data_IF_284215098259
#
_entry.id   IF_284215098259
#
_cell.length_a   1.000
_cell.length_b   1.000
_cell.length_c   1.000
_cell.angle_alpha   90.00
_cell.angle_beta   90.00
_cell.angle_gamma   90.00
#
_symmetry.space_group_name_H-M   'P 1'
#
loop_
_entity.id
_entity.type
_entity.pdbx_description
1 polymer ?
#
# COMPACT_ATOMS: atom_id res chain seq x y z
N UNK A 1 -40.11 6.05 -45.25
CA UNK A 1 -39.08 6.85 -44.18
C UNK A 1 -38.47 6.12 -42.95
N UNK A 2 -37.51 6.52 -43.36
CA UNK A 2 -36.70 6.14 -42.22
C UNK A 2 -35.99 5.88 -41.02
N UNK A 3 -35.13 4.89 -40.73
CA UNK A 3 -34.77 4.80 -38.86
C UNK A 3 -35.62 4.04 -37.61
N UNK A 4 -35.12 2.99 -37.14
CA UNK A 4 -34.20 2.34 -36.74
C UNK A 4 -33.16 3.11 -35.82
N UNK A 5 -33.59 2.65 -34.70
CA UNK A 5 -32.90 2.93 -33.09
C UNK A 5 -32.18 1.10 -32.72
N UNK A 6 -31.09 1.58 -33.10
CA UNK A 6 -29.95 0.31 -32.75
C UNK A 6 -29.59 0.13 -31.05
N UNK A 7 -29.20 -1.00 -30.79
CA UNK A 7 -28.12 -1.39 -29.37
C UNK A 7 -27.55 -0.49 -29.27
N UNK A 8 -26.91 -0.30 -27.56
CA UNK A 8 -24.89 -0.52 -27.56
C UNK A 8 -25.63 -0.99 -26.27
N UNK A 9 -25.25 -1.97 -25.75
CA UNK A 9 -25.27 -2.71 -24.73
C UNK A 9 -23.62 -2.53 -24.18
N UNK A 10 -23.60 -1.76 -22.88
CA UNK A 10 -22.30 -1.14 -22.22
C UNK A 10 -21.95 -3.07 -21.90
N UNK A 11 -20.49 -3.58 -22.40
CA UNK A 11 -20.38 -4.64 -22.26
C UNK A 11 -19.18 -3.85 -20.79
N UNK A 12 -19.45 -4.45 -20.15
CA UNK A 12 -18.10 -4.41 -18.89
C UNK A 12 -17.23 -5.96 -18.88
N UNK A 13 -15.96 -5.39 -19.34
CA UNK A 13 -15.26 -6.16 -19.70
C UNK A 13 -14.99 -7.11 -18.10
N UNK A 14 -14.99 -8.40 -17.78
CA UNK A 14 -14.44 -9.49 -17.06
C UNK A 14 -13.42 -9.54 -16.91
N UNK A 15 -12.64 -9.58 -15.67
CA UNK A 15 -11.46 -9.37 -15.57
C UNK A 15 -11.36 -11.18 -15.73
N UNK A 16 -9.71 -11.16 -16.59
CA UNK A 16 -9.25 -12.64 -16.49
C UNK A 16 -8.93 -13.26 -15.57
N UNK A 17 -9.67 -14.18 -14.46
CA UNK A 17 -9.17 -15.06 -13.61
C UNK A 17 -8.92 -15.83 -14.71
N UNK A 18 -7.09 -16.56 -14.65
CA UNK A 18 -6.26 -17.67 -14.55
C UNK A 18 -6.45 -18.54 -13.57
N UNK A 19 -6.92 -19.52 -13.95
CA UNK A 19 -6.95 -20.46 -12.80
C UNK A 19 -5.95 -20.91 -12.55
N UNK A 20 -5.74 -21.49 -11.30
CA UNK A 20 -4.89 -22.14 -10.75
C UNK A 20 -4.50 -23.36 -11.18
N UNK A 21 -3.08 -23.55 -11.93
CA UNK A 21 -2.47 -25.03 -12.38
C UNK A 21 -2.05 -26.20 -11.10
N UNK A 22 -3.07 -26.56 -10.61
CA UNK A 22 -3.19 -27.53 -10.37
C UNK A 22 -1.94 -29.15 -10.51
N UNK A 23 -0.72 -28.58 -10.34
CA UNK A 23 0.50 -29.74 -10.42
C UNK A 23 0.16 -30.27 -8.95
N UNK A 24 -0.56 -31.96 -8.98
CA UNK A 24 0.42 -33.00 -7.98
C UNK A 24 1.73 -33.36 -7.91
N UNK A 25 2.41 -32.28 -7.51
CA UNK A 25 3.74 -32.82 -7.58
C UNK A 25 3.92 -33.04 -5.79
N UNK A 26 4.89 -33.49 -5.55
CA UNK A 26 5.11 -34.30 -3.80
C UNK A 26 5.43 -33.26 -2.85
N UNK A 27 5.18 -32.14 -3.37
CA UNK A 27 5.60 -30.43 -2.79
C UNK A 27 3.99 -30.02 -2.15
N UNK A 28 3.49 -30.05 -1.01
CA UNK A 28 2.37 -29.45 -0.85
C UNK A 28 2.07 -27.96 -1.02
N UNK A 29 2.51 -27.51 -1.79
CA UNK A 29 2.67 -25.93 -2.09
C UNK A 29 1.55 -25.50 -3.22
N UNK A 30 1.07 -24.45 -2.98
CA UNK A 30 -0.44 -24.00 -3.59
C UNK A 30 0.16 -22.59 -4.39
N UNK A 31 0.25 -22.60 -5.51
CA UNK A 31 0.60 -20.64 -6.01
C UNK A 31 -0.37 -20.47 -6.50
N UNK A 32 -1.05 -19.23 -6.55
CA UNK A 32 -1.67 -18.16 -7.41
C UNK A 32 -1.16 -16.86 -7.82
N UNK A 33 -1.28 -16.14 -9.16
CA UNK A 33 -0.87 -15.06 -9.58
C UNK A 33 -1.62 -14.20 -10.12
N UNK A 34 -1.75 -13.49 -9.42
CA UNK A 34 -3.04 -12.18 -10.10
C UNK A 34 -2.20 -11.46 -10.65
N UNK A 35 -3.02 -10.63 -11.51
CA UNK A 35 -2.50 -9.91 -12.53
C UNK A 35 -3.17 -8.80 -12.83
N UNK A 36 -3.35 -7.21 -12.29
CA UNK A 36 -4.03 -6.26 -12.49
C UNK A 36 -3.71 -4.44 -12.98
N UNK A 37 -4.10 -4.43 -14.11
CA UNK A 37 -3.99 -2.92 -14.27
C UNK A 37 -4.39 -1.71 -13.73
N UNK A 38 -3.96 -1.03 -13.05
CA UNK A 38 -4.99 -0.21 -12.93
C UNK A 38 -5.16 1.04 -13.19
N UNK A 39 -6.22 1.81 -13.06
CA UNK A 39 -6.53 2.76 -14.01
C UNK A 39 -5.46 3.99 -14.64
N UNK A 40 -4.28 3.98 -14.23
CA UNK A 40 -2.59 5.10 -14.26
C UNK A 40 -1.94 4.52 -14.77
N UNK A 41 -1.93 3.21 -15.88
CA UNK A 41 -0.89 1.92 -16.27
C UNK A 41 -0.66 1.59 -15.68
N UNK A 42 -0.58 1.45 -14.16
CA UNK A 42 -0.29 1.07 -12.81
C UNK A 42 -0.49 -0.70 -12.92
N UNK A 43 0.50 -1.19 -12.48
CA UNK A 43 0.18 -2.78 -12.45
C UNK A 43 0.40 -3.23 -10.69
N UNK A 44 -0.51 -3.83 -10.91
CA UNK A 44 -0.02 -4.82 -9.18
C UNK A 44 -0.24 -6.32 -9.80
N UNK A 45 0.62 -6.65 -9.16
CA UNK A 45 1.25 -8.53 -9.38
C UNK A 45 0.82 -8.94 -7.56
N UNK A 46 0.07 -9.99 -7.43
CA UNK A 46 0.45 -10.46 -6.13
C UNK A 46 0.13 -12.21 -6.48
N UNK A 47 1.16 -12.80 -5.50
CA UNK A 47 1.68 -13.78 -5.80
C UNK A 47 1.56 -14.68 -4.37
N UNK A 48 0.28 -15.46 -4.33
CA UNK A 48 0.12 -16.03 -3.14
C UNK A 48 0.93 -17.33 -3.39
N UNK A 49 1.80 -18.15 -2.35
CA UNK A 49 2.00 -19.26 -1.67
C UNK A 49 1.67 -19.92 -0.68
N UNK A 50 0.97 -21.04 -0.76
CA UNK A 50 1.19 -21.25 0.28
C UNK A 50 1.50 -22.99 0.59
N UNK A 51 1.79 -23.57 2.08
CA UNK A 51 2.55 -24.33 1.89
C UNK A 51 1.81 -25.23 3.12
N UNK A 52 1.60 -26.85 3.42
CA UNK A 52 0.61 -27.38 4.21
C UNK A 52 -0.73 -27.13 4.10
N UNK A 53 -0.72 -26.57 3.16
CA UNK A 53 -2.74 -25.83 3.26
C UNK A 53 -4.00 -27.41 3.22
N UNK A 54 -3.09 -28.13 3.33
CA UNK A 54 -4.20 -29.52 3.02
C UNK A 54 -4.18 -30.41 4.20
N UNK A 55 -2.53 -29.99 5.00
CA UNK A 55 -2.93 -31.67 6.13
C UNK A 55 -3.05 -30.65 7.13
N UNK A 56 -3.86 -30.93 7.96
CA UNK A 56 -4.15 -30.76 9.46
C UNK A 56 -3.43 -30.91 10.70
N UNK A 57 -2.51 -31.49 10.43
CA UNK A 57 -0.91 -32.09 11.93
C UNK A 57 0.04 -31.28 11.70
N UNK A 58 0.04 -30.22 10.20
CA UNK A 58 1.37 -29.19 10.05
C UNK A 58 0.65 -28.32 10.29
N UNK A 59 1.46 -27.04 10.91
CA UNK A 59 1.22 -25.86 10.65
C UNK A 59 1.17 -25.22 9.27
N UNK A 60 0.06 -24.98 8.76
CA UNK A 60 0.09 -24.26 7.29
C UNK A 60 0.59 -22.49 7.73
N UNK A 61 1.49 -22.54 6.36
CA UNK A 61 2.31 -21.72 6.20
C UNK A 61 1.51 -20.46 4.47
N UNK A 62 1.68 -19.47 4.65
CA UNK A 62 1.10 -18.30 3.10
C UNK A 62 1.96 -17.57 3.45
N UNK A 63 2.64 -17.27 2.38
CA UNK A 63 3.54 -16.40 2.06
C UNK A 63 2.51 -15.19 0.82
N UNK A 64 2.58 -14.00 1.48
CA UNK A 64 1.59 -13.26 -0.10
C UNK A 64 2.87 -12.45 -0.61
N UNK A 65 2.92 -12.05 -1.73
CA UNK A 65 3.66 -11.20 -2.17
C UNK A 65 3.38 -10.23 -3.34
N UNK A 66 2.94 -8.93 -2.44
CA UNK A 66 2.21 -7.88 -3.73
C UNK A 66 3.44 -7.26 -4.06
N UNK A 67 3.45 -7.12 -5.28
CA UNK A 67 4.42 -5.99 -6.29
C UNK A 67 3.57 -5.17 -6.61
N UNK A 68 3.69 -3.50 -6.95
CA UNK A 68 3.18 -2.73 -7.25
C UNK A 68 4.64 -1.90 -8.21
N UNK A 69 4.17 -1.47 -9.61
CA UNK A 69 4.50 -0.30 -10.55
C UNK A 69 3.06 0.54 -10.91
N UNK A 70 4.13 1.95 -10.77
CA UNK A 70 3.04 2.90 -10.40
C UNK A 70 1.91 2.83 -10.37
N UNK A 71 2.00 2.43 -9.01
CA UNK A 71 0.41 1.99 -8.36
C UNK A 71 -0.58 3.23 -7.55
N UNK A 72 -1.24 3.52 -8.00
CA UNK A 72 -2.32 4.67 -7.27
C UNK A 72 -1.91 4.97 -6.01
N UNK A 73 -1.22 5.57 -5.21
CA UNK A 73 -1.23 5.87 -3.42
C UNK A 73 -2.74 5.90 -2.97
N UNK A 74 -3.61 6.36 -3.57
CA UNK A 74 -5.29 6.10 -2.60
C UNK A 74 -6.07 5.02 -2.93
N UNK A 75 -5.56 3.97 -3.73
CA UNK A 75 -5.54 2.70 -3.45
C UNK A 75 -5.06 2.23 -2.39
N UNK A 76 -3.91 2.20 -1.64
CA UNK A 76 -3.35 1.72 -0.70
C UNK A 76 -4.28 1.88 0.46
N UNK A 77 -4.90 2.91 1.10
CA UNK A 77 -6.11 3.31 2.06
C UNK A 77 -7.09 2.59 2.41
N UNK A 78 -7.59 1.94 0.86
CA UNK A 78 -8.40 1.10 1.30
C UNK A 78 -8.29 -0.36 1.32
N UNK A 79 -7.22 -0.93 1.49
CA UNK A 79 -6.33 -2.07 1.73
C UNK A 79 -6.16 -2.06 3.12
N UNK A 80 -5.24 -0.81 3.61
CA UNK A 80 -5.20 -1.09 4.90
C UNK A 80 -5.59 0.44 5.65
N UNK A 81 -6.59 -0.17 6.81
CA UNK A 81 -6.79 1.37 7.08
C UNK A 81 -5.72 2.06 8.28
N UNK A 82 -5.53 2.95 7.43
CA UNK A 82 -4.31 3.83 8.21
C UNK A 82 -4.73 5.30 8.87
N UNK A 83 -4.69 5.44 9.88
CA UNK A 83 -4.52 7.28 10.16
C UNK A 83 -4.62 8.30 9.89
N UNK A 84 -4.42 7.88 8.24
CA UNK A 84 -3.97 8.95 7.35
C UNK A 84 -4.72 8.80 5.74
N UNK A 85 -5.08 10.16 5.68
CA UNK A 85 -5.78 10.27 4.31
C UNK A 85 -5.19 10.28 2.77
N UNK A 86 -4.87 9.59 2.21
CA UNK A 86 -3.91 9.54 0.49
C UNK A 86 -5.22 9.91 -0.46
N UNK A 87 -4.76 11.27 -0.74
CA UNK A 87 -5.35 12.04 -1.80
C UNK A 87 -4.44 11.47 -2.84
N UNK A 88 -3.31 11.42 -3.21
CA UNK A 88 -2.41 11.28 -4.33
C UNK A 88 -1.20 11.05 -4.05
N UNK A 89 -0.70 10.14 -5.10
CA UNK A 89 0.86 9.60 -5.02
C UNK A 89 1.05 8.21 -5.90
N UNK A 90 1.91 8.23 -6.10
CA UNK A 90 2.55 6.74 -7.13
C UNK A 90 3.44 6.51 -6.10
N UNK A 91 3.21 4.86 -6.11
CA UNK A 91 4.06 3.50 -5.25
C UNK A 91 4.47 2.92 -6.13
N UNK A 92 5.66 2.36 -5.79
CA UNK A 92 6.74 1.61 -6.50
C UNK A 92 7.08 0.77 -5.54
N UNK A 93 7.33 -0.78 -5.23
CA UNK A 93 7.97 -1.61 -4.71
C UNK A 93 7.28 -2.63 -4.75
N UNK A 94 7.39 -3.71 -3.33
CA UNK A 94 7.09 -5.09 -3.30
C UNK A 94 6.86 -4.76 -1.76
N UNK A 95 5.38 -5.73 -1.27
CA UNK A 95 5.50 -5.86 0.41
C UNK A 95 5.22 -7.00 0.39
N UNK A 96 6.06 -8.00 1.19
CA UNK A 96 5.58 -9.42 1.64
C UNK A 96 5.27 -9.66 2.93
N UNK A 97 3.70 -10.43 2.80
CA UNK A 97 3.20 -10.43 4.11
C UNK A 97 3.20 -12.03 4.22
N UNK A 98 3.87 -12.73 5.58
CA UNK A 98 4.05 -14.06 6.08
C UNK A 98 3.12 -14.65 7.03
N UNK A 99 2.38 -15.35 6.56
CA UNK A 99 1.57 -16.26 7.91
C UNK A 99 2.34 -17.84 8.43
N UNK A 100 2.67 -17.67 9.39
CA UNK A 100 4.20 -18.69 9.49
C UNK A 100 3.62 -19.11 10.39
N UNK A 101 2.50 -18.79 11.76
CA UNK A 101 2.43 -19.02 13.19
C UNK A 101 0.96 -18.84 13.57
N UNK A 102 0.31 -19.59 14.59
CA UNK A 102 -0.78 -19.47 15.07
C UNK A 102 -1.27 -17.91 15.40
N UNK A 103 0.15 -16.74 15.88
CA UNK A 103 -0.24 -15.58 16.57
C UNK A 103 -0.25 -14.89 14.71
N UNK A 104 0.62 -14.86 13.89
CA UNK A 104 0.02 -14.44 12.55
C UNK A 104 -0.87 -14.84 11.39
N UNK A 105 -1.55 -16.01 11.92
CA UNK A 105 -3.03 -15.84 11.62
C UNK A 105 -3.98 -15.70 12.66
N UNK A 106 -3.74 -15.19 14.02
CA UNK A 106 -4.74 -15.01 14.46
C UNK A 106 -4.70 -13.58 14.91
N UNK A 107 -3.76 -12.40 15.15
CA UNK A 107 -3.33 -11.01 14.98
C UNK A 107 -2.87 -10.25 13.97
N UNK A 108 -1.86 -10.32 13.59
CA UNK A 108 -1.68 -9.78 12.29
C UNK A 108 -0.45 -10.43 11.65
N UNK A 109 -0.42 -10.48 10.44
CA UNK A 109 0.97 -11.01 9.36
C UNK A 109 2.50 -10.14 9.54
N UNK A 110 3.57 -11.03 9.29
CA UNK A 110 4.59 -10.64 9.28
C UNK A 110 4.88 -9.65 7.70
N UNK A 111 5.12 -8.27 7.96
CA UNK A 111 5.46 -7.46 6.48
C UNK A 111 6.64 -7.68 6.08
N UNK A 112 7.25 -7.45 5.36
CA UNK A 112 8.69 -7.46 4.92
C UNK A 112 8.52 -6.90 3.59
N UNK A 113 9.37 -5.76 3.35
CA UNK A 113 9.36 -5.24 1.91
C UNK A 113 10.06 -3.65 1.84
N UNK A 114 9.96 -3.14 0.41
CA UNK A 114 10.17 -1.96 0.57
C UNK A 114 9.05 -1.27 -0.71
N UNK A 115 8.76 -0.15 -0.30
CA UNK A 115 8.01 0.81 -1.41
C UNK A 115 8.77 1.70 -1.47
N UNK A 116 8.77 2.63 -2.33
CA UNK A 116 9.01 4.41 -2.76
C UNK A 116 7.63 4.81 -3.00
N UNK A 117 7.73 5.74 -2.24
CA UNK A 117 6.16 6.48 -3.04
C UNK A 117 6.34 8.14 -3.24
N UNK A 118 6.19 8.33 -4.24
CA UNK A 118 6.89 9.68 -5.04
C UNK A 118 5.34 10.89 -5.02
N UNK A 119 5.58 11.91 -5.03
CA UNK A 119 4.24 13.24 -4.91
C UNK A 119 3.23 12.38 -4.34
N UNK A 120 3.32 11.79 -2.91
CA UNK A 120 1.86 11.96 -2.44
C UNK A 120 1.68 12.89 -1.31
N UNK A 121 0.19 13.20 -1.61
CA UNK A 121 -0.56 14.23 -0.58
C UNK A 121 -1.39 13.05 0.52
N UNK A 122 -0.86 13.32 1.42
CA UNK A 122 -1.54 12.55 2.38
C UNK A 122 -2.05 13.64 4.06
N UNK A 123 -2.90 13.70 4.22
CA UNK A 123 -3.46 14.24 5.45
C UNK A 123 -3.45 13.33 6.82
N UNK A 124 -2.64 13.69 7.78
CA UNK A 124 -3.13 13.16 9.11
C UNK A 124 -4.66 13.54 9.84
N UNK A 125 -5.54 12.55 10.49
CA UNK A 125 -6.69 13.88 10.77
C UNK A 125 -6.49 14.63 11.93
N UNK A 126 -5.69 14.59 12.65
CA UNK A 126 -5.30 15.66 13.54
C UNK A 126 -4.39 16.29 13.39
N UNK A 127 -3.89 16.20 11.95
CA UNK A 127 -2.77 18.01 11.85
C UNK A 127 -3.75 18.87 11.35
N UNK A 128 -2.76 20.12 11.40
CA UNK A 128 -3.26 21.25 11.05
C UNK A 128 -3.51 21.81 9.67
N UNK A 129 -2.51 20.82 8.82
CA UNK A 129 -2.40 20.99 7.31
C UNK A 129 -1.82 20.09 6.63
N UNK A 130 -1.94 19.76 5.29
CA UNK A 130 -1.75 18.95 4.67
C UNK A 130 -0.07 18.56 4.14
N UNK A 131 0.20 16.64 3.90
CA UNK A 131 1.66 16.84 3.54
C UNK A 131 1.00 16.74 1.79
N UNK A 132 2.01 17.73 1.17
CA UNK A 132 2.09 18.00 -0.13
C UNK A 132 3.55 17.50 -1.23
N UNK A 133 3.31 16.89 -2.09
CA UNK A 133 4.47 16.22 -2.96
C UNK A 133 5.56 15.75 -2.13
N UNK A 134 5.51 14.86 -1.38
CA UNK A 134 6.39 13.97 -0.34
C UNK A 134 6.50 12.90 -1.19
N UNK A 135 8.14 12.82 -1.15
CA UNK A 135 8.61 11.70 -1.68
C UNK A 135 9.37 10.93 -0.24
N UNK A 136 8.85 9.38 -0.39
CA UNK A 136 9.47 9.05 0.72
C UNK A 136 9.77 7.41 0.18
N UNK A 137 10.35 6.71 1.60
CA UNK A 137 10.80 5.12 0.97
C UNK A 137 9.88 4.59 2.11
N UNK A 138 9.54 3.53 2.05
CA UNK A 138 8.68 2.61 2.74
C UNK A 138 8.99 1.30 3.07
N UNK A 139 9.40 1.15 4.41
CA UNK A 139 10.02 -0.18 5.18
C UNK A 139 9.32 -0.55 5.61
N UNK A 140 8.90 -1.68 5.43
CA UNK A 140 8.17 -2.77 6.09
C UNK A 140 9.05 -4.00 6.38
N UNK A 141 9.12 -3.62 8.18
CA UNK A 141 9.76 -4.64 9.11
C UNK A 141 8.89 -5.28 10.07
N UNK A 142 8.51 -6.47 9.78
CA UNK A 142 7.26 -7.08 10.80
C UNK A 142 6.26 -6.76 10.94
N UNK A 143 5.98 -5.93 12.40
CA UNK A 143 4.56 -5.31 12.64
C UNK A 143 4.85 -3.50 12.58
N UNK A 144 5.93 -3.22 11.89
CA UNK A 144 6.25 -1.78 11.57
C UNK A 144 6.24 -1.73 10.14
N UNK A 145 6.15 -0.11 10.06
CA UNK A 145 6.36 0.64 8.74
C UNK A 145 7.38 1.87 8.97
N UNK A 146 8.97 1.78 8.74
CA UNK A 146 9.34 2.79 8.36
C UNK A 146 9.05 3.56 7.70
N UNK A 147 9.16 4.66 7.60
CA UNK A 147 9.66 5.81 6.14
C UNK A 147 10.93 6.38 6.14
N UNK A 148 11.25 6.40 5.74
CA UNK A 148 12.71 7.04 5.38
C UNK A 148 13.05 8.19 4.52
N UNK A 149 13.66 9.05 4.37
CA UNK A 149 14.07 10.32 3.16
C UNK A 149 12.98 11.10 2.59
N UNK A 150 12.03 11.14 3.54
CA UNK A 150 10.55 12.01 3.14
C UNK A 150 11.16 13.23 3.20
N UNK A 151 10.77 13.80 2.04
CA UNK A 151 11.01 15.25 1.43
C UNK A 151 9.59 15.66 0.77
N UNK A 152 9.07 16.74 1.43
CA UNK A 152 8.00 17.66 1.10
C UNK A 152 7.45 18.41 1.67
N UNK A 153 6.32 19.17 1.69
CA UNK A 153 5.87 20.30 2.10
C UNK A 153 4.61 20.03 2.75
N UNK A 154 5.05 20.39 4.29
CA UNK A 154 3.82 20.94 5.08
C UNK A 154 2.85 22.11 5.29
N UNK A 155 2.23 21.98 4.15
CA UNK A 155 1.31 23.21 3.88
C UNK A 155 3.07 24.25 3.15
N UNK A 156 2.90 25.22 3.63
CA UNK A 156 4.10 26.11 2.61
C UNK A 156 5.09 25.96 3.15
N UNK A 157 5.65 25.03 4.30
CA UNK A 157 6.79 24.72 4.75
C UNK A 157 7.64 23.35 4.03
N UNK A 158 9.07 23.81 3.89
CA UNK A 158 9.70 22.56 2.89
C UNK A 158 10.08 21.41 4.40
N UNK A 159 9.91 20.50 4.70
CA UNK A 159 10.36 19.52 5.53
C UNK A 159 10.72 18.11 5.52
N UNK A 160 12.09 17.83 5.82
CA UNK A 160 12.33 16.27 5.62
C UNK A 160 12.05 15.70 6.69
N UNK A 161 11.38 14.49 7.13
CA UNK A 161 10.79 13.73 7.84
C UNK A 161 11.80 12.40 8.18
N UNK A 162 11.28 11.77 9.00
CA UNK A 162 11.77 10.54 8.94
C UNK A 162 11.12 9.86 10.62
N UNK A 163 10.34 8.70 10.51
CA UNK A 163 9.87 8.00 11.58
C UNK A 163 9.68 6.33 11.08
N UNK A 164 7.93 5.68 11.98
CA UNK A 164 7.97 4.74 12.04
C UNK A 164 6.58 4.45 12.64
N UNK A 165 5.67 3.50 11.65
CA UNK A 165 3.70 3.93 12.15
C UNK A 165 3.92 1.96 12.59
N UNK A 166 2.97 1.91 13.73
CA UNK A 166 2.94 0.54 13.58
C UNK A 166 1.80 0.37 12.90
N UNK A 167 2.02 -0.81 12.51
CA UNK A 167 0.29 -1.53 11.28
C UNK A 167 -0.23 -2.28 12.16
N UNK A 168 -0.06 -2.58 13.69
CA UNK A 168 -1.79 -2.72 14.37
C UNK A 168 -2.78 -1.92 14.08
N UNK A 169 -4.10 -1.91 14.17
CA UNK A 169 -5.35 -0.93 14.37
C UNK A 169 -4.92 -0.13 15.53
N UNK A 170 -4.34 -0.66 17.12
CA UNK A 170 -4.04 0.24 18.56
C UNK A 170 -3.11 0.91 18.46
N UNK A 171 -2.19 0.76 16.77
CA UNK A 171 -0.74 1.26 16.37
C UNK A 171 0.10 2.87 16.92
N UNK A 172 0.94 2.67 17.16
CA UNK A 172 1.53 4.25 17.95
C UNK A 172 1.94 5.13 16.28
N UNK A 173 2.16 6.04 15.89
CA UNK A 173 2.90 7.07 14.82
C UNK A 173 3.98 7.71 15.81
N UNK A 174 4.97 8.08 14.89
CA UNK A 174 6.57 8.32 15.50
C UNK A 174 6.96 9.18 14.41
N UNK A 175 6.47 10.53 14.01
CA UNK A 175 7.21 11.41 13.14
C UNK A 175 8.14 12.30 13.63
N UNK A 176 9.44 12.27 13.10
CA UNK A 176 10.69 13.85 13.09
C UNK A 176 10.74 14.10 11.52
N UNK A 177 10.05 15.84 12.02
CA UNK A 177 10.37 16.40 11.06
C UNK A 177 11.37 17.63 11.08
N UNK A 178 12.15 17.51 10.64
CA UNK A 178 12.92 19.13 10.25
C UNK A 178 12.64 19.98 9.08
N UNK A 179 12.45 20.97 9.13
CA UNK A 179 12.73 22.14 8.67
C UNK A 179 13.65 23.00 7.90
N UNK A 180 14.49 24.04 7.37
CA UNK A 180 15.24 24.78 7.42
C UNK A 180 14.82 26.05 7.82
N UNK A 181 15.17 27.19 8.04
CA UNK A 181 14.91 28.25 7.96
C UNK A 181 13.46 28.74 7.11
N UNK A 182 12.92 28.67 7.59
CA UNK A 182 11.26 29.10 6.77
C UNK A 182 10.95 30.59 7.12
N UNK A 183 10.47 31.11 5.99
CA UNK A 183 9.90 33.11 5.90
C UNK A 183 9.12 32.65 6.74
N UNK A 184 8.90 33.87 7.97
CA UNK A 184 7.76 34.02 8.53
C UNK A 184 6.25 34.20 8.12
N UNK A 185 6.07 34.90 6.93
CA UNK A 185 4.93 34.54 6.40
C UNK A 185 4.20 33.14 5.92
N UNK A 186 5.34 32.12 5.23
CA UNK A 186 5.40 30.36 5.28
C UNK A 186 5.01 30.11 6.72
N UNK A 187 5.67 30.00 7.51
CA UNK A 187 5.11 29.60 8.99
C UNK A 187 4.05 29.85 9.32
N UNK A 188 3.45 31.36 9.11
CA UNK A 188 2.54 31.92 9.93
C UNK A 188 0.97 31.39 9.04
N UNK A 189 1.34 30.91 7.74
CA UNK A 189 0.40 30.35 7.20
C UNK A 189 -0.09 29.00 7.44
N UNK A 190 1.20 28.01 7.51
CA UNK A 190 0.81 26.65 7.91
C UNK A 190 0.23 26.65 9.07
N UNK A 191 1.19 27.47 10.79
CA UNK A 191 0.32 27.26 11.98
C UNK A 191 -0.48 28.07 12.38
N UNK A 192 -1.34 29.26 12.01
CA UNK A 192 -2.17 29.93 12.11
C UNK A 192 -3.80 29.17 11.94
N UNK A 193 -3.68 27.93 11.71
CA UNK A 193 -5.30 27.08 11.04
C UNK A 193 -5.34 26.79 12.70
#
# INVERSE_FOLDING_TARGET
GASAQASTASTSSVASQQSPTKGKGKNNMYRSLFKKKGPSKGRIECVIKGRNMSDPDTKKQMDILLKGKDFHAPLLERVFDFPVDINKGILNGEVRLRFHDHKSWTRYPDFTGRVNCNKANFHIWDAPDDFEDVNMDLLFENDRMHFHNATGYYGAIPVTAVGDMSLDPDGDIRIVAHSDGVEVNALRETLAA
#
